data_IF_882900985538
#
_entry.id   IF_882900985538
#
_cell.length_a   1.000
_cell.length_b   1.000
_cell.length_c   1.000
_cell.angle_alpha   90.00
_cell.angle_beta   90.00
_cell.angle_gamma   90.00
#
_symmetry.space_group_name_H-M   'P 1'
#
loop_
_entity.id
_entity.type
_entity.pdbx_description
1 polymer ?
#
# COMPACT_ATOMS: atom_id res chain seq x y z
N UNK A 1 17.28 4.52 -13.97
CA UNK A 1 18.17 4.02 -14.63
C UNK A 1 18.58 2.70 -13.50
N UNK A 2 18.01 1.79 -14.99
CA UNK A 2 18.34 0.36 -14.15
C UNK A 2 19.97 0.10 -14.87
N UNK A 3 20.35 -0.77 -14.12
CA UNK A 3 22.13 -0.83 -13.67
C UNK A 3 22.33 -2.48 -14.45
N UNK A 4 20.93 -2.50 -15.42
CA UNK A 4 21.22 -4.26 -15.85
C UNK A 4 22.22 -4.05 -16.94
N UNK A 5 23.49 -4.66 -16.98
CA UNK A 5 24.60 -5.09 -17.93
C UNK A 5 25.63 -4.41 -17.89
N UNK A 6 25.68 -4.09 -16.39
CA UNK A 6 27.28 -3.61 -15.89
C UNK A 6 26.77 -3.50 -14.37
N UNK A 7 28.10 -3.46 -13.60
CA UNK A 7 28.29 -3.80 -12.67
C UNK A 7 28.96 -2.26 -11.84
N UNK A 8 29.31 -1.22 -13.07
CA UNK A 8 29.69 -0.54 -12.48
C UNK A 8 28.94 1.29 -12.59
N UNK A 9 28.19 1.54 -11.84
CA UNK A 9 27.12 2.66 -12.30
C UNK A 9 27.67 3.49 -12.53
N UNK A 10 28.93 4.19 -12.18
CA UNK A 10 29.56 5.11 -12.84
C UNK A 10 30.07 5.09 -14.73
N UNK A 11 29.87 4.26 -14.94
CA UNK A 11 30.00 3.72 -16.29
C UNK A 11 28.47 4.07 -16.91
N UNK A 12 27.63 4.67 -16.47
CA UNK A 12 25.88 5.21 -16.66
C UNK A 12 25.48 6.53 -16.21
N UNK A 13 26.07 6.58 -15.25
CA UNK A 13 26.02 8.27 -14.49
C UNK A 13 26.93 8.94 -14.79
N UNK A 14 26.96 10.48 -15.27
CA UNK A 14 27.24 10.93 -15.12
C UNK A 14 27.82 12.06 -13.88
N UNK A 15 28.77 11.69 -12.97
CA UNK A 15 28.52 12.33 -11.18
C UNK A 15 28.84 13.72 -11.21
N UNK A 16 29.51 14.14 -11.97
CA UNK A 16 30.06 15.84 -12.01
C UNK A 16 28.75 16.42 -12.46
N UNK A 17 28.08 16.26 -13.61
CA UNK A 17 26.81 16.73 -14.22
C UNK A 17 25.38 16.17 -13.17
N UNK A 18 25.22 14.98 -12.71
CA UNK A 18 24.88 15.08 -11.78
C UNK A 18 24.45 15.31 -10.31
N UNK A 19 25.78 15.64 -9.84
CA UNK A 19 25.83 16.62 -8.39
C UNK A 19 26.03 18.05 -8.76
N UNK A 20 26.35 19.20 -10.06
CA UNK A 20 26.03 20.22 -9.83
C UNK A 20 24.61 20.45 -10.13
N UNK A 21 23.95 19.76 -11.41
CA UNK A 21 22.53 19.52 -11.34
C UNK A 21 21.91 19.56 -10.05
N UNK A 22 21.78 19.16 -8.83
CA UNK A 22 21.29 18.90 -7.91
C UNK A 22 21.93 19.94 -6.71
N UNK A 23 22.87 20.68 -6.86
CA UNK A 23 23.27 21.75 -6.07
C UNK A 23 24.07 20.65 -5.13
N UNK A 24 24.83 19.50 -4.94
CA UNK A 24 25.81 18.66 -4.25
C UNK A 24 27.27 19.85 -4.64
N UNK A 25 27.88 19.42 -3.13
CA UNK A 25 29.35 19.55 -3.47
C UNK A 25 29.66 18.42 -4.39
N UNK A 26 31.01 18.80 -5.11
CA UNK A 26 31.91 18.37 -5.81
C UNK A 26 32.53 16.91 -5.30
N UNK A 27 32.72 16.62 -4.25
CA UNK A 27 33.56 15.86 -2.93
C UNK A 27 32.35 14.86 -2.72
N UNK A 28 31.03 15.11 -2.60
CA UNK A 28 30.13 14.27 -2.33
C UNK A 28 29.70 13.20 -2.80
N UNK A 29 29.90 11.57 -1.84
CA UNK A 29 30.11 10.49 -2.18
C UNK A 29 28.87 9.84 -2.72
N UNK A 30 28.69 8.97 -3.49
CA UNK A 30 27.53 8.77 -4.27
C UNK A 30 27.66 6.72 -3.75
N UNK A 31 26.33 6.06 -3.46
CA UNK A 31 26.09 5.31 -3.15
C UNK A 31 25.18 4.58 -4.02
N UNK A 32 25.17 3.59 -4.75
CA UNK A 32 24.57 2.90 -5.57
C UNK A 32 23.98 1.61 -4.72
N UNK A 33 23.10 1.73 -4.57
CA UNK A 33 22.26 0.47 -4.07
C UNK A 33 21.28 -0.47 -4.70
N UNK A 34 21.01 -1.94 -4.52
CA UNK A 34 20.53 -2.85 -5.03
C UNK A 34 18.96 -2.55 -5.24
N UNK A 35 18.17 -2.11 -6.55
CA UNK A 35 16.85 -1.99 -6.55
C UNK A 35 16.08 -3.00 -5.11
N UNK A 36 15.77 -4.46 -5.39
CA UNK A 36 15.30 -5.06 -4.70
C UNK A 36 15.74 -5.14 -3.17
N UNK A 37 17.18 -5.21 -2.80
CA UNK A 37 17.94 -4.66 -1.64
C UNK A 37 16.88 -3.42 -0.96
N UNK A 38 17.14 -2.56 -1.57
CA UNK A 38 15.96 -1.57 -0.95
C UNK A 38 14.98 -1.42 -0.58
N UNK A 39 13.93 -2.42 -1.59
CA UNK A 39 12.35 -2.88 -1.51
C UNK A 39 12.49 -3.90 -0.09
N UNK A 40 13.89 -4.44 0.26
CA UNK A 40 13.47 -5.15 0.93
C UNK A 40 14.48 -4.80 2.82
N UNK A 41 15.00 -4.17 2.54
CA UNK A 41 15.18 -3.51 3.95
C UNK A 41 14.79 -2.98 4.83
N UNK A 42 13.86 -1.89 4.18
CA UNK A 42 12.55 -1.38 5.15
C UNK A 42 11.72 -2.73 5.50
N UNK A 43 11.15 -3.51 5.07
CA UNK A 43 10.57 -4.58 5.86
C UNK A 43 11.41 -5.33 7.05
N UNK A 44 12.76 -5.59 7.26
CA UNK A 44 13.67 -6.44 8.48
C UNK A 44 13.97 -4.42 9.21
N UNK A 45 14.54 -3.56 8.61
CA UNK A 45 14.33 -2.77 9.52
C UNK A 45 13.37 -2.05 10.39
N UNK A 46 12.08 -2.27 10.05
CA UNK A 46 11.13 -1.86 10.90
C UNK A 46 10.31 -2.80 11.93
N UNK A 47 11.05 -4.03 12.02
CA UNK A 47 10.79 -4.87 12.59
C UNK A 47 11.62 -5.52 13.86
N UNK A 48 11.43 -6.23 15.24
CA UNK A 48 11.98 -7.29 16.22
C UNK A 48 12.31 -8.29 15.89
N UNK A 49 11.96 -9.08 14.19
CA UNK A 49 12.18 -10.12 14.54
C UNK A 49 13.88 -10.73 14.21
N UNK A 50 14.02 -11.57 14.60
CA UNK A 50 15.33 -12.40 14.58
C UNK A 50 15.50 -13.27 13.36
N UNK A 51 14.33 -13.62 12.51
CA UNK A 51 14.52 -14.48 11.21
C UNK A 51 13.42 -13.69 10.40
N UNK A 52 13.78 -13.57 9.52
CA UNK A 52 12.82 -13.81 7.89
C UNK A 52 12.98 -13.73 6.73
N UNK A 53 11.66 -14.29 6.15
CA UNK A 53 11.85 -14.27 4.36
C UNK A 53 11.63 -12.67 4.27
N UNK A 54 12.73 -12.11 3.32
CA UNK A 54 12.24 -10.51 2.71
C UNK A 54 11.73 -11.20 1.30
N UNK A 55 10.70 -10.87 1.13
CA UNK A 55 10.37 -11.28 -0.75
C UNK A 55 9.97 -9.86 -1.29
N UNK A 56 10.70 -9.73 -2.11
CA UNK A 56 10.19 -8.39 -3.44
C UNK A 56 9.95 -9.11 -4.33
N UNK A 57 8.68 -8.20 -4.81
CA UNK A 57 7.95 -8.72 -5.85
C UNK A 57 7.41 -7.19 -7.20
N UNK A 58 7.94 -6.90 -8.15
CA UNK A 58 7.82 -6.03 -8.83
C UNK A 58 7.78 -5.97 -9.98
N UNK A 59 7.54 -4.91 -11.17
CA UNK A 59 6.85 -5.16 -12.92
C UNK A 59 8.84 -5.07 -13.35
N UNK A 60 9.86 -4.81 -12.76
CA UNK A 60 11.06 -4.57 -13.02
C UNK A 60 11.97 -3.97 -12.12
N UNK A 61 13.10 -5.24 -12.08
CA UNK A 61 14.28 -4.03 -11.38
C UNK A 61 15.58 -3.64 -12.05
N UNK A 62 16.54 -4.47 -11.16
CA UNK A 62 18.21 -4.53 -11.28
C UNK A 62 18.22 -6.16 -12.45
N UNK A 63 17.12 -6.16 -13.22
CA UNK A 63 17.37 -7.08 -13.94
C UNK A 63 16.32 -8.03 -13.99
N UNK A 64 15.85 -7.95 -12.86
CA UNK A 64 15.26 -9.20 -12.55
C UNK A 64 13.73 -8.11 -11.95
N UNK A 65 13.03 -9.46 -11.18
CA UNK A 65 11.11 -8.74 -11.18
C UNK A 65 11.23 -9.19 -9.75
N UNK A 66 12.06 -10.34 -8.87
CA UNK A 66 12.04 -10.31 -8.15
C UNK A 66 13.29 -10.98 -7.38
N UNK A 67 13.02 -10.97 -5.63
CA UNK A 67 14.12 -11.14 -5.13
C UNK A 67 13.95 -11.98 -3.91
N UNK A 68 14.74 -12.71 -3.08
CA UNK A 68 14.60 -13.82 -1.74
C UNK A 68 15.55 -13.33 -0.76
N UNK A 69 15.26 -12.95 -0.26
CA UNK A 69 16.67 -12.98 0.97
C UNK A 69 15.82 -13.19 2.77
N UNK A 70 17.00 -14.41 3.00
CA UNK A 70 16.76 -14.37 4.16
C UNK A 70 17.37 -14.25 5.40
N UNK A 71 17.29 -13.78 6.79
CA UNK A 71 17.64 -13.03 7.62
C UNK A 71 17.46 -14.10 8.80
N UNK A 72 18.83 -14.40 8.65
CA UNK A 72 18.59 -14.97 10.51
C UNK A 72 20.46 -14.59 11.29
N UNK A 73 20.45 -15.32 12.29
CA UNK A 73 21.65 -14.90 12.98
C UNK A 73 22.37 -13.65 12.67
N UNK A 74 21.68 -12.86 13.01
CA UNK A 74 22.40 -11.12 12.59
C UNK A 74 22.86 -10.67 11.11
N UNK A 75 22.53 -11.84 9.80
CA UNK A 75 23.02 -11.71 8.50
C UNK A 75 21.73 -11.53 7.72
N UNK A 76 21.76 -11.33 6.58
CA UNK A 76 20.99 -11.01 5.26
C UNK A 76 21.84 -12.12 4.39
N UNK A 77 21.12 -13.17 4.00
CA UNK A 77 21.97 -14.19 3.08
C UNK A 77 20.63 -14.11 1.38
N UNK A 78 21.13 -13.60 0.26
CA UNK A 78 20.22 -13.41 -0.61
C UNK A 78 20.56 -15.10 -1.42
N UNK A 79 19.24 -15.35 -1.21
CA UNK A 79 18.64 -16.31 -2.09
C UNK A 79 18.66 -16.52 -3.34
N UNK A 80 17.77 -15.68 -3.71
CA UNK A 80 18.22 -15.25 -5.28
C UNK A 80 17.73 -13.35 -5.72
N UNK A 81 18.01 -13.05 -6.91
CA UNK A 81 18.07 -11.63 -7.05
C UNK A 81 18.83 -10.65 -6.51
N UNK A 82 20.26 -11.27 -6.85
CA UNK A 82 21.23 -10.41 -6.26
C UNK A 82 22.09 -9.53 -6.93
N UNK A 83 23.06 -9.19 -6.71
CA UNK A 83 23.95 -8.23 -8.03
C UNK A 83 24.28 -8.85 -9.01
N UNK A 84 24.50 -10.75 -8.90
CA UNK A 84 24.21 -11.26 -10.18
C UNK A 84 23.76 -11.72 -11.07
N UNK A 85 22.73 -10.80 -10.52
CA UNK A 85 21.65 -10.45 -11.93
C UNK A 85 21.87 -9.57 -12.60
N UNK A 86 22.64 -9.03 -12.54
CA UNK A 86 22.84 -7.43 -12.96
C UNK A 86 23.17 -7.56 -14.71
N UNK A 87 23.97 -9.30 -14.61
CA UNK A 87 24.67 -9.29 -16.04
C UNK A 87 23.70 -10.46 -16.36
N UNK A 88 22.88 -11.11 -16.06
CA UNK A 88 21.96 -11.70 -16.76
C UNK A 88 21.30 -11.84 -17.47
N UNK A 89 20.54 -12.76 -18.31
CA UNK A 89 19.92 -12.25 -19.71
C UNK A 89 18.48 -12.01 -18.79
N UNK A 90 17.97 -10.63 -19.08
CA UNK A 90 16.90 -10.39 -18.72
C UNK A 90 15.47 -11.67 -18.92
N UNK A 91 14.92 -11.68 -17.96
CA UNK A 91 14.00 -12.64 -18.06
C UNK A 91 12.65 -11.91 -17.74
N UNK A 92 11.56 -12.66 -18.47
CA UNK A 92 10.11 -12.12 -18.74
C UNK A 92 9.10 -12.78 -18.09
N UNK A 93 9.54 -12.87 -16.71
CA UNK A 93 8.31 -13.76 -15.86
C UNK A 93 7.86 -12.89 -15.21
N UNK A 94 7.38 -11.50 -15.27
CA UNK A 94 7.00 -10.51 -14.24
C UNK A 94 5.11 -10.75 -14.34
N UNK A 95 4.79 -11.12 -13.30
CA UNK A 95 3.62 -11.14 -13.21
C UNK A 95 3.06 -9.70 -12.51
N UNK A 96 3.77 -8.83 -12.15
CA UNK A 96 3.37 -7.66 -12.08
C UNK A 96 3.49 -6.94 -13.66
N UNK A 97 4.02 -7.23 -14.19
CA UNK A 97 3.79 -6.74 -16.14
C UNK A 97 2.54 -7.38 -16.55
N UNK A 98 2.63 -8.45 -16.42
CA UNK A 98 1.52 -9.51 -16.72
C UNK A 98 0.13 -9.11 -16.42
N UNK A 99 -0.30 -8.71 -14.55
CA UNK A 99 -0.99 -7.52 -14.42
C UNK A 99 -1.66 -6.46 -14.78
N UNK A 100 -0.24 -5.70 -15.15
CA UNK A 100 -0.13 -4.71 -16.13
C UNK A 100 -0.93 -4.71 -16.99
N UNK A 101 -0.09 -5.30 -17.81
CA UNK A 101 -0.92 -5.57 -19.36
C UNK A 101 -2.05 -6.41 -19.41
N UNK A 102 -2.90 -6.89 -18.52
CA UNK A 102 -4.64 -6.76 -18.27
C UNK A 102 -4.61 -6.00 -17.62
N UNK A 103 -5.04 -5.19 -16.99
CA UNK A 103 -5.07 -3.78 -16.63
C UNK A 103 -5.24 -2.83 -17.95
N UNK A 104 -4.42 -2.99 -18.75
CA UNK A 104 -4.19 -2.10 -19.90
C UNK A 104 -5.42 -2.81 -20.71
N UNK A 105 -5.45 -4.15 -21.43
CA UNK A 105 -6.35 -4.81 -22.06
C UNK A 105 -7.45 -4.67 -21.88
N UNK A 106 -7.90 -4.35 -20.48
CA UNK A 106 -9.70 -3.91 -20.11
C UNK A 106 -9.46 -2.35 -20.20
N UNK A 107 -8.83 -1.27 -20.65
CA UNK A 107 -9.14 -0.06 -21.06
C UNK A 107 -8.37 0.59 -19.77
N UNK A 108 -7.77 0.50 -18.60
CA UNK A 108 -7.53 1.49 -17.80
C UNK A 108 -5.83 1.17 -17.94
N UNK A 109 -5.36 2.13 -17.11
CA UNK A 109 -4.10 3.01 -16.97
C UNK A 109 -3.03 1.71 -16.33
N UNK A 110 -2.03 0.88 -17.04
CA UNK A 110 -0.93 0.18 -16.04
C UNK A 110 -0.25 0.94 -15.32
N UNK A 111 0.69 0.85 -14.06
CA UNK A 111 1.16 1.34 -12.97
C UNK A 111 0.16 2.23 -12.39
N UNK A 112 -1.30 2.12 -11.91
CA UNK A 112 -2.40 3.29 -11.58
C UNK A 112 -2.89 2.17 -10.98
N UNK A 113 -4.01 1.73 -12.20
CA UNK A 113 -5.41 1.67 -11.92
C UNK A 113 -5.56 -0.49 -11.81
N UNK A 114 -4.29 -1.04 -11.30
CA UNK A 114 -3.90 -2.09 -11.02
C UNK A 114 -5.11 -2.62 -9.83
N UNK A 115 -5.59 -1.80 -8.70
CA UNK A 115 -6.14 -2.53 -7.80
C UNK A 115 -7.84 -2.35 -8.21
N UNK A 116 -8.12 -1.70 -9.36
CA UNK A 116 -9.36 -2.10 -9.65
C UNK A 116 -9.55 -3.45 -10.49
N UNK A 117 -8.75 -4.02 -11.00
CA UNK A 117 -8.89 -5.68 -11.53
C UNK A 117 -8.75 -6.50 -9.71
N UNK A 118 -8.04 -5.95 -8.88
CA UNK A 118 -7.83 -6.29 -7.62
C UNK A 118 -9.48 -6.36 -7.12
N UNK A 119 -10.25 -5.62 -6.86
CA UNK A 119 -12.16 -5.65 -6.91
C UNK A 119 -12.50 -6.46 -7.67
N UNK A 120 -12.15 -5.86 -8.86
CA UNK A 120 -13.04 -6.52 -10.18
C UNK A 120 -13.26 -8.22 -9.82
N UNK A 121 -12.26 -9.01 -9.71
CA UNK A 121 -11.59 -10.56 -9.65
C UNK A 121 -12.74 -11.04 -8.40
N UNK A 122 -13.22 -9.97 -7.64
CA UNK A 122 -14.44 -10.75 -6.65
C UNK A 122 -15.41 -11.34 -7.22
N UNK A 123 -15.58 -10.53 -8.64
CA UNK A 123 -17.33 -10.81 -9.29
C UNK A 123 -16.92 -11.65 -10.30
N UNK A 124 -16.02 -12.55 -10.66
CA UNK A 124 -16.15 -12.88 -11.83
C UNK A 124 -14.97 -14.68 -11.05
N UNK A 125 -15.24 -15.40 -12.55
CA UNK A 125 -14.72 -16.89 -12.43
C UNK A 125 -13.08 -16.43 -12.81
N UNK A 126 -12.42 -17.28 -12.15
CA UNK A 126 -10.81 -17.35 -13.36
C UNK A 126 -10.60 -18.66 -14.85
N UNK A 127 -11.56 -17.91 -14.87
CA UNK A 127 -12.04 -18.86 -16.64
C UNK A 127 -10.45 -19.40 -17.68
N UNK A 128 -9.70 -18.29 -17.42
CA UNK A 128 -8.30 -18.27 -18.38
C UNK A 128 -7.39 -18.93 -17.57
N UNK A 129 -7.11 -19.15 -16.39
CA UNK A 129 -6.27 -19.28 -15.50
C UNK A 129 -5.22 -20.44 -15.61
N UNK A 130 -6.21 -21.52 -16.36
CA UNK A 130 -5.26 -23.07 -16.85
C UNK A 130 -4.21 -22.33 -18.20
N UNK A 131 -4.93 -21.88 -19.01
CA UNK A 131 -4.20 -21.47 -20.21
C UNK A 131 -3.28 -20.24 -20.11
N UNK A 132 -2.97 -19.71 -18.92
CA UNK A 132 -1.83 -18.52 -18.44
C UNK A 132 -1.15 -19.32 -17.70
N UNK A 133 -1.09 -20.36 -16.83
CA UNK A 133 -0.51 -21.27 -16.29
C UNK A 133 0.42 -21.89 -16.68
N UNK A 134 -0.24 -22.39 -17.90
CA UNK A 134 1.16 -22.97 -19.04
C UNK A 134 2.25 -22.29 -19.53
N UNK A 135 1.95 -20.74 -19.34
CA UNK A 135 3.26 -19.88 -19.46
C UNK A 135 3.88 -19.83 -17.93
N UNK A 136 3.51 -19.76 -17.11
CA UNK A 136 4.34 -19.83 -15.86
C UNK A 136 4.11 -20.88 -14.99
N UNK A 137 5.51 -20.18 -14.51
CA UNK A 137 6.01 -21.74 -13.35
C UNK A 137 6.59 -21.69 -12.31
N UNK A 138 6.91 -22.16 -11.33
CA UNK A 138 7.79 -21.77 -10.09
C UNK A 138 8.85 -23.48 -9.61
N UNK A 139 10.15 -22.89 -10.09
CA UNK A 139 11.00 -23.99 -9.99
C UNK A 139 10.73 -24.87 -8.51
N UNK A 140 11.69 -25.74 -8.57
CA UNK A 140 11.72 -26.50 -6.60
C UNK A 140 12.29 -25.89 -5.81
N UNK A 141 12.94 -24.79 -6.39
CA UNK A 141 14.01 -23.71 -5.57
C UNK A 141 13.13 -22.46 -5.23
N UNK A 142 12.28 -22.50 -6.05
CA UNK A 142 11.27 -21.00 -5.31
C UNK A 142 11.02 -19.89 -6.51
N UNK A 143 12.01 -20.03 -7.43
CA UNK A 143 12.14 -18.82 -8.60
C UNK A 143 10.58 -18.49 -9.51
N UNK A 144 10.09 -17.79 -9.61
CA UNK A 144 9.08 -17.67 -10.94
C UNK A 144 9.49 -17.76 -12.28
N UNK A 145 9.47 -18.77 -13.27
CA UNK A 145 10.13 -18.40 -14.57
C UNK A 145 8.70 -18.19 -15.94
N UNK A 146 8.69 -17.77 -16.55
CA UNK A 146 7.60 -18.24 -17.60
C UNK A 146 9.07 -18.37 -18.98
N UNK A 147 7.88 -18.99 -20.25
CA UNK A 147 8.29 -19.64 -21.60
C UNK A 147 8.13 -18.26 -22.69
N UNK A 148 7.64 -17.12 -22.27
CA UNK A 148 7.82 -15.84 -22.98
C UNK A 148 9.02 -15.46 -23.40
N UNK A 149 9.07 -15.19 -24.34
CA UNK A 149 10.30 -14.67 -25.22
C UNK A 149 10.77 -13.54 -25.41
N UNK A 150 9.24 -12.37 -25.43
CA UNK A 150 9.33 -10.99 -25.27
C UNK A 150 8.33 -10.86 -24.41
N UNK A 151 8.57 -9.59 -23.24
CA UNK A 151 7.10 -8.48 -23.24
C UNK A 151 5.82 -8.44 -24.05
N UNK A 152 6.56 -8.21 -25.46
CA UNK A 152 5.16 -8.12 -26.81
C UNK A 152 4.74 -9.32 -26.83
N UNK A 153 5.05 -10.71 -26.51
CA UNK A 153 4.04 -11.78 -26.83
C UNK A 153 3.53 -11.94 -25.43
N UNK A 154 3.55 -11.40 -24.65
CA UNK A 154 3.08 -11.71 -23.16
C UNK A 154 1.99 -10.79 -23.55
N UNK A 155 2.02 -10.00 -23.67
CA UNK A 155 1.19 -8.55 -24.49
C UNK A 155 0.20 -9.23 -25.06
N UNK A 156 0.56 -9.41 -26.57
CA UNK A 156 -0.52 -9.86 -27.49
C UNK A 156 -1.17 -11.10 -26.84
N UNK A 157 -0.85 -12.35 -26.25
CA UNK A 157 -1.10 -13.65 -25.77
C UNK A 157 -2.54 -12.82 -24.50
N UNK A 158 -2.16 -12.25 -23.76
CA UNK A 158 -3.19 -11.48 -22.47
C UNK A 158 -3.99 -10.47 -23.12
N UNK A 159 -4.07 -9.93 -24.27
CA UNK A 159 -4.78 -8.98 -24.79
C UNK A 159 -5.47 -10.11 -26.09
N UNK A 160 -4.83 -11.02 -26.04
CA UNK A 160 -6.05 -11.54 -27.25
C UNK A 160 -7.01 -12.87 -25.89
N UNK A 161 -6.53 -12.75 -24.70
CA UNK A 161 -7.12 -13.18 -23.68
C UNK A 161 -8.75 -12.37 -23.12
N UNK A 162 -8.15 -11.45 -22.96
CA UNK A 162 -9.18 -9.91 -22.94
C UNK A 162 -10.07 -9.95 -23.82
N UNK A 163 -9.84 -9.71 -24.94
CA UNK A 163 -10.85 -9.79 -26.47
C UNK A 163 -12.33 -10.39 -26.02
N UNK A 164 -11.80 -12.06 -25.57
CA UNK A 164 -12.73 -12.65 -25.53
C UNK A 164 -13.44 -13.66 -24.27
N UNK A 165 -13.53 -12.73 -23.12
CA UNK A 165 -13.41 -12.58 -21.60
C UNK A 165 -14.47 -11.39 -20.87
N UNK A 166 -15.64 -11.50 -19.96
CA UNK A 166 -15.90 -10.53 -19.78
C UNK A 166 -14.50 -9.77 -18.69
N UNK A 167 -14.89 -8.27 -17.96
CA UNK A 167 -14.29 -7.76 -17.38
C UNK A 167 -13.28 -8.35 -15.72
N UNK A 168 -14.24 -9.07 -15.51
CA UNK A 168 -15.03 -9.80 -14.35
C UNK A 168 -13.83 -10.69 -14.35
N UNK A 169 -13.83 -11.66 -15.79
CA UNK A 169 -13.35 -13.05 -15.86
C UNK A 169 -12.14 -12.60 -16.04
N UNK A 170 -11.66 -11.77 -16.49
CA UNK A 170 -10.16 -11.32 -17.34
C UNK A 170 -9.25 -11.24 -15.83
N UNK A 171 -10.32 -10.20 -15.12
CA UNK A 171 -9.82 -10.19 -13.47
C UNK A 171 -9.76 -10.82 -12.88
N UNK A 172 -10.12 -11.75 -12.85
CA UNK A 172 -10.21 -12.82 -11.81
C UNK A 172 -9.54 -13.80 -12.01
N UNK A 173 -9.01 -14.46 -13.41
CA UNK A 173 -8.27 -15.07 -14.14
C UNK A 173 -6.85 -14.56 -13.80
N UNK A 174 -6.48 -13.46 -13.79
CA UNK A 174 -4.95 -13.19 -13.66
C UNK A 174 -4.80 -12.50 -12.03
N UNK A 175 -5.81 -12.51 -11.06
CA UNK A 175 -5.68 -12.55 -10.35
C UNK A 175 -5.38 -14.00 -9.30
N UNK A 176 -6.06 -14.95 -9.84
CA UNK A 176 -5.78 -16.27 -9.79
C UNK A 176 -4.38 -16.52 -9.87
N UNK A 177 -3.82 -16.50 -11.42
CA UNK A 177 -2.78 -16.62 -11.92
C UNK A 177 -1.33 -15.99 -10.50
N UNK A 178 -1.27 -14.61 -10.09
CA UNK A 178 -1.07 -13.92 -9.94
C UNK A 178 -1.19 -14.84 -8.08
N UNK A 179 -1.97 -14.89 -7.25
CA UNK A 179 -2.33 -15.66 -6.20
C UNK A 179 -1.48 -17.34 -6.24
N UNK A 180 -1.88 -17.84 -6.91
CA UNK A 180 -0.99 -19.14 -7.17
C UNK A 180 -0.15 -19.23 -7.21
N UNK A 181 0.25 -18.41 -8.35
CA UNK A 181 2.09 -18.55 -8.67
C UNK A 181 3.13 -17.79 -7.33
N UNK A 182 2.49 -16.56 -6.89
CA UNK A 182 3.46 -16.09 -5.53
C UNK A 182 3.52 -17.27 -4.75
N UNK A 183 1.98 -18.03 -3.99
CA UNK A 183 1.91 -18.38 -3.08
C UNK A 183 2.56 -19.62 -3.15
N UNK A 184 2.82 -20.58 -4.58
CA UNK A 184 3.54 -21.51 -4.76
C UNK A 184 5.23 -21.19 -4.66
N UNK A 185 5.41 -19.66 -5.16
CA UNK A 185 7.00 -19.46 -4.73
C UNK A 185 7.34 -19.26 -3.37
N UNK A 186 6.31 -18.46 -2.30
CA UNK A 186 6.75 -18.23 -1.08
C UNK A 186 7.13 -19.25 -0.40
N UNK A 187 6.50 -20.35 -0.58
CA UNK A 187 6.27 -21.50 0.50
C UNK A 187 7.23 -22.11 0.33
N UNK A 188 7.72 -22.04 -1.14
CA UNK A 188 9.54 -23.16 -1.17
C UNK A 188 10.19 -21.99 -0.86
N UNK A 189 10.27 -20.43 -0.53
CA UNK A 189 11.08 -20.18 -0.57
C UNK A 189 11.34 -19.95 1.29
N UNK A 190 10.28 -20.14 2.02
CA UNK A 190 9.82 -20.24 3.29
C UNK A 190 10.58 -21.43 4.11
N UNK A 191 10.07 -22.29 3.14
CA UNK A 191 10.89 -23.70 3.81
C UNK A 191 12.15 -24.25 3.54
N UNK A 192 12.90 -23.20 2.64
CA UNK A 192 14.49 -23.37 2.20
C UNK A 192 14.76 -22.68 3.17
N UNK A 193 14.29 -21.21 3.33
CA UNK A 193 14.71 -19.88 4.57
C UNK A 193 14.87 -20.79 6.20
N UNK A 194 13.49 -21.33 5.97
CA UNK A 194 12.77 -21.90 7.67
C UNK A 194 12.38 -20.76 8.47
N UNK A 195 12.48 -19.77 7.64
CA UNK A 195 11.70 -18.41 8.24
C UNK A 195 10.27 -18.46 8.80
N UNK A 196 10.01 -17.64 9.95
CA UNK A 196 8.81 -17.60 10.37
C UNK A 196 7.84 -16.22 10.14
N UNK A 197 8.74 -15.35 9.78
CA UNK A 197 8.16 -14.00 9.58
C UNK A 197 8.35 -13.74 8.40
N UNK A 198 7.53 -13.00 7.57
CA UNK A 198 7.38 -13.21 6.33
C UNK A 198 7.24 -11.23 6.15
N UNK A 199 8.55 -10.17 5.55
CA UNK A 199 8.64 -8.83 4.72
C UNK A 199 8.52 -9.35 3.42
N UNK A 200 7.52 -8.22 3.25
CA UNK A 200 7.07 -8.10 1.49
C UNK A 200 7.12 -6.34 1.04
N UNK A 201 7.72 -6.81 0.13
CA UNK A 201 8.37 -5.01 -0.68
C UNK A 201 8.03 -5.40 -2.22
N UNK A 202 7.80 -4.09 -3.24
CA UNK A 202 7.83 -4.05 -4.42
C UNK A 202 6.02 -3.80 -4.64
N UNK A 203 6.03 -3.41 -5.82
CA UNK A 203 4.48 -3.19 -6.04
C UNK A 203 3.38 -3.98 -6.01
N UNK A 204 4.17 -5.52 -6.56
CA UNK A 204 3.16 -6.67 -6.30
C UNK A 204 1.95 -6.63 -5.14
N UNK A 205 3.00 -6.26 -4.16
CA UNK A 205 2.02 -6.36 -2.97
C UNK A 205 1.43 -5.04 -2.05
N UNK A 206 1.38 -4.13 -3.20
CA UNK A 206 0.11 -3.43 -3.27
C UNK A 206 -1.42 -4.31 -3.18
N UNK A 207 -1.14 -5.20 -3.96
CA UNK A 207 -2.48 -6.42 -3.81
C UNK A 207 -2.99 -7.07 -2.59
N UNK A 208 -3.40 -5.90 -1.45
CA UNK A 208 -4.05 -6.73 -0.63
C UNK A 208 -4.47 -7.70 -0.39
N UNK A 209 -5.06 -8.63 -1.27
CA UNK A 209 -5.35 -9.89 -1.33
C UNK A 209 -4.72 -10.98 -1.77
N UNK A 210 -3.56 -10.73 -2.47
CA UNK A 210 -2.34 -11.58 -2.27
C UNK A 210 -2.09 -11.36 -0.69
N UNK A 211 -1.52 -10.30 -0.35
CA UNK A 211 -0.46 -10.08 1.13
C UNK A 211 -1.94 -10.98 1.91
N UNK A 212 -3.02 -10.68 2.54
CA UNK A 212 -4.15 -12.03 2.66
C UNK A 212 -3.69 -13.44 2.12
N UNK A 213 -4.12 -14.05 1.24
CA UNK A 213 -3.39 -15.72 0.82
C UNK A 213 -2.12 -15.99 1.39
N UNK A 214 -1.52 -15.09 1.47
CA UNK A 214 0.00 -15.64 2.16
C UNK A 214 0.15 -15.46 3.45
N UNK A 215 -0.48 -14.31 4.02
CA UNK A 215 -0.34 -14.67 5.28
C UNK A 215 -1.15 -15.49 5.94
N UNK A 216 -2.33 -16.25 5.48
CA UNK A 216 -3.27 -17.09 5.45
C UNK A 216 -2.82 -18.56 5.16
N UNK A 217 -2.04 -18.56 4.18
CA UNK A 217 -1.73 -20.10 3.43
C UNK A 217 -0.36 -20.08 3.62
N UNK A 218 0.12 -19.20 3.99
CA UNK A 218 1.60 -20.10 4.78
C UNK A 218 1.89 -20.48 6.68
N UNK A 219 3.13 -21.08 6.84
CA UNK A 219 3.27 -20.94 8.40
C UNK A 219 4.03 -20.10 8.83
N UNK A 220 3.38 -18.81 8.30
CA UNK A 220 4.49 -17.93 9.65
C UNK A 220 3.75 -17.32 10.55
N UNK A 221 4.58 -16.71 11.32
CA UNK A 221 3.76 -15.87 12.98
C UNK A 221 3.01 -14.29 12.87
N UNK A 222 4.49 -13.77 11.86
CA UNK A 222 3.96 -12.78 11.87
C UNK A 222 4.18 -12.27 9.68
N UNK A 223 3.24 -11.33 9.74
CA UNK A 223 3.56 -11.02 8.16
C UNK A 223 3.67 -9.39 7.88
N UNK A 224 4.38 -8.26 7.80
CA UNK A 224 5.07 -7.41 7.58
C UNK A 224 4.99 -6.35 6.02
N UNK A 225 4.54 -5.69 5.35
CA UNK A 225 4.46 -4.73 4.49
C UNK A 225 4.93 -3.51 4.78
N UNK A 226 5.89 -3.28 4.03
CA UNK A 226 6.19 -1.63 3.89
C UNK A 226 5.41 -0.83 3.77
N UNK A 227 4.71 0.06 4.07
CA UNK A 227 3.49 0.87 4.07
C UNK A 227 3.71 1.38 2.45
N UNK A 228 4.81 2.13 2.16
CA UNK A 228 5.29 2.53 0.78
C UNK A 228 5.82 1.56 0.00
N UNK A 229 5.28 0.45 -0.14
CA UNK A 229 5.28 -0.90 -0.74
C UNK A 229 6.23 -0.90 -1.65
N UNK A 230 5.87 0.13 -3.13
CA UNK A 230 6.12 0.35 -4.52
C UNK A 230 7.59 1.04 -4.36
N UNK A 231 7.81 1.53 -5.79
CA UNK A 231 9.02 2.18 -6.10
C UNK A 231 9.29 3.67 -4.80
N UNK A 232 8.27 4.25 -4.63
CA UNK A 232 8.68 5.24 -3.31
C UNK A 232 8.81 4.99 -2.35
N UNK A 233 9.43 3.98 -1.87
CA UNK A 233 9.52 3.12 -0.65
C UNK A 233 11.74 2.85 -0.81
N UNK A 234 11.63 2.81 -2.41
CA UNK A 234 12.68 2.77 -2.35
C UNK A 234 14.52 3.67 -1.52
N UNK A 235 14.22 5.03 -1.93
CA UNK A 235 14.19 6.21 -1.10
C UNK A 235 15.10 5.85 0.49
N UNK A 236 13.61 5.19 1.35
CA UNK A 236 14.10 4.77 2.66
C UNK A 236 15.09 3.58 2.56
N UNK A 237 14.88 1.97 1.76
CA UNK A 237 15.83 1.04 1.33
C UNK A 237 17.06 1.48 1.27
N UNK A 238 17.16 2.59 0.25
CA UNK A 238 18.62 3.77 -0.40
C UNK A 238 19.57 3.70 1.09
N UNK A 239 18.66 4.53 1.89
CA UNK A 239 19.29 4.94 3.17
C UNK A 239 19.91 3.96 3.91
N UNK A 240 18.92 2.89 3.78
CA UNK A 240 19.02 1.92 5.28
C UNK A 240 20.34 1.29 4.73
N UNK A 241 20.87 1.01 3.33
CA UNK A 241 21.97 0.54 2.72
C UNK A 241 22.97 0.82 2.47
N UNK A 242 23.09 2.52 2.95
CA UNK A 242 24.23 3.39 2.67
C UNK A 242 24.15 3.35 4.14
N UNK A 243 23.21 3.32 5.28
CA UNK A 243 23.45 3.31 6.67
C UNK A 243 24.35 1.99 7.09
N UNK A 244 23.59 0.83 6.49
CA UNK A 244 24.25 -0.47 6.61
C UNK A 244 26.16 -0.69 6.15
N UNK A 245 26.23 0.37 4.88
CA UNK A 245 27.78 -0.22 4.57
C UNK A 245 28.75 0.90 5.64
N UNK A 246 28.18 2.21 5.92
CA UNK A 246 28.78 3.03 7.09
C UNK A 246 29.16 2.61 8.10
N UNK A 247 28.27 1.95 8.76
CA UNK A 247 28.26 2.07 10.31
C UNK A 247 28.39 0.54 10.82
N UNK A 248 28.10 -0.18 9.72
CA UNK A 248 28.32 -1.85 10.19
C UNK A 248 27.28 -3.03 10.55
N UNK A 249 26.49 -4.01 10.20
CA UNK A 249 25.65 -4.60 10.68
C UNK A 249 24.95 -4.33 12.01
N UNK A 250 25.99 -4.30 13.29
CA UNK A 250 25.73 -4.72 14.41
C UNK A 250 25.13 -3.27 14.52
N UNK A 251 25.57 -2.25 14.30
CA UNK A 251 25.05 -1.29 14.60
C UNK A 251 23.34 -0.65 13.79
N UNK A 252 23.92 -0.82 12.95
CA UNK A 252 22.05 -1.66 11.85
C UNK A 252 21.17 -2.12 12.24
N UNK A 253 21.34 -3.04 13.14
CA UNK A 253 20.72 -4.46 13.63
C UNK A 253 20.15 -3.77 15.37
N UNK A 254 20.95 -2.76 15.86
CA UNK A 254 20.41 -2.27 17.28
C UNK A 254 19.90 -1.25 16.92
N UNK A 255 19.51 -0.56 16.02
CA UNK A 255 18.39 0.46 15.60
C UNK A 255 17.04 0.24 15.05
N UNK A 256 16.94 -0.86 15.07
CA UNK A 256 15.28 -1.46 14.31
C UNK A 256 14.51 -1.33 15.48
N UNK A 257 13.19 -1.16 14.66
CA UNK A 257 12.48 -0.94 15.65
C UNK A 257 10.95 -0.67 14.98
N UNK A 258 9.79 -0.88 15.51
CA UNK A 258 8.58 -1.53 14.85
C UNK A 258 8.38 0.45 14.47
N UNK A 259 7.48 0.59 13.34
CA UNK A 259 7.26 1.85 12.95
C UNK A 259 6.11 1.99 13.75
N UNK A 260 5.31 3.14 14.52
CA UNK A 260 4.52 3.31 14.87
C UNK A 260 3.45 3.86 13.56
N UNK A 261 4.05 4.85 13.25
CA UNK A 261 3.02 6.06 12.05
C UNK A 261 4.12 5.95 10.72
N UNK A 262 3.41 7.01 9.50
CA UNK A 262 4.06 7.02 8.79
C UNK A 262 3.72 8.53 8.15
N UNK A 263 3.49 9.47 9.30
CA UNK A 263 3.54 10.98 9.38
C UNK A 263 4.88 11.84 9.10
N UNK A 264 5.29 11.25 8.02
CA UNK A 264 7.09 11.52 7.82
C UNK A 264 7.23 12.44 6.19
N UNK A 265 5.83 13.33 6.33
CA UNK A 265 5.57 13.95 4.97
C UNK A 265 5.99 15.41 5.63
N UNK A 266 5.37 16.61 4.73
CA UNK A 266 5.64 17.86 5.18
C UNK A 266 4.59 18.38 5.86
N UNK A 267 5.23 19.00 7.54
CA UNK A 267 4.62 19.61 8.38
C UNK A 267 3.54 21.05 7.71
N UNK A 268 2.54 21.08 7.92
CA UNK A 268 1.66 22.16 7.97
C UNK A 268 0.43 22.44 8.63
N UNK A 269 1.02 21.28 9.56
CA UNK A 269 -0.44 21.88 11.40
C UNK A 269 -0.93 23.01 11.78
N UNK A 270 0.80 23.56 11.84
CA UNK A 270 0.34 25.27 12.55
C UNK A 270 -0.29 25.90 11.75
N UNK A 271 -0.30 25.70 10.18
CA UNK A 271 -0.69 26.33 9.03
C UNK A 271 -2.52 26.40 8.92
N UNK A 272 -2.94 25.13 8.73
CA UNK A 272 -4.01 24.98 8.47
C UNK A 272 -5.51 25.72 8.97
N UNK A 273 -5.16 25.87 10.57
CA UNK A 273 -6.45 26.69 10.86
C UNK A 273 -6.32 27.97 10.76
N UNK A 274 -5.16 28.92 10.36
CA UNK A 274 -4.78 30.36 10.08
C UNK A 274 -5.78 30.51 8.59
N UNK A 275 -4.95 29.40 7.58
CA UNK A 275 -5.51 28.97 6.33
C UNK A 275 -7.19 29.06 6.35
N UNK A 276 -7.60 28.62 6.85
CA UNK A 276 -9.26 27.68 6.93
C UNK A 276 -10.12 28.93 7.64
N UNK A 277 -9.45 29.80 8.99
CA UNK A 277 -10.23 31.23 9.54
C UNK A 277 -10.00 31.93 8.58
N UNK A 278 -9.14 32.28 7.72
CA UNK A 278 -9.21 33.35 6.68
C UNK A 278 -9.74 33.59 5.36
N UNK A 279 -10.93 32.38 4.93
CA UNK A 279 -11.38 31.96 3.57
C UNK A 279 -12.37 32.54 3.84
N UNK A 280 -12.87 33.16 2.83
CA UNK A 280 -14.47 33.64 3.14
C UNK A 280 -15.36 32.87 2.30
N UNK A 281 -16.50 32.96 3.40
CA UNK A 281 -17.64 31.52 3.17
C UNK A 281 -16.98 30.37 3.90
N UNK A 282 -16.21 30.58 4.85
CA UNK A 282 -15.73 28.57 5.70
C UNK A 282 -16.25 29.72 7.16
N UNK A 283 -17.17 28.57 7.99
CA UNK A 283 -17.33 28.81 9.50
C UNK A 283 -16.47 27.82 10.61
N UNK A 284 -15.87 28.91 11.31
CA UNK A 284 -15.53 27.97 12.56
C UNK A 284 -16.05 27.87 13.60
N UNK A 285 -16.22 26.11 13.74
CA UNK A 285 -17.03 25.83 14.59
C UNK A 285 -16.35 25.31 16.17
N UNK A 286 -16.66 25.94 17.02
CA UNK A 286 -15.92 26.15 18.46
C UNK A 286 -16.36 24.69 19.22
N UNK A 287 -15.70 24.84 20.42
CA UNK A 287 -15.55 23.47 20.90
C UNK A 287 -14.76 22.35 21.13
N UNK A 288 -15.28 20.93 21.05
CA UNK A 288 -14.21 20.04 21.09
C UNK A 288 -14.56 19.30 19.27
N UNK A 289 -13.38 19.30 19.09
CA UNK A 289 -13.20 19.08 17.16
C UNK A 289 -13.98 17.84 16.82
N UNK A 290 -13.25 16.67 17.74
CA UNK A 290 -13.90 15.56 17.33
C UNK A 290 -15.47 15.28 17.94
N UNK A 291 -16.06 16.16 18.89
CA UNK A 291 -17.29 15.90 19.16
C UNK A 291 -18.09 16.49 18.11
N UNK A 292 -17.99 17.90 17.03
CA UNK A 292 -18.10 17.96 16.27
C UNK A 292 -18.14 17.24 15.04
N UNK A 293 -17.19 16.74 14.92
CA UNK A 293 -17.14 16.08 13.33
C UNK A 293 -18.00 14.47 13.74
N UNK A 294 -18.01 14.01 15.07
CA UNK A 294 -18.90 12.73 15.30
C UNK A 294 -20.49 13.47 15.08
N UNK A 295 -20.73 14.58 15.14
CA UNK A 295 -22.51 14.99 15.18
C UNK A 295 -22.38 15.27 13.23
N UNK A 296 -21.46 15.43 13.23
CA UNK A 296 -21.87 15.76 11.43
C UNK A 296 -21.85 14.24 10.40
N UNK A 297 -20.78 13.39 11.24
CA UNK A 297 -20.52 12.00 10.43
C UNK A 297 -21.74 11.22 10.59
N UNK A 298 -22.39 11.36 12.04
CA UNK A 298 -23.94 10.74 12.16
C UNK A 298 -25.03 11.38 11.73
N UNK A 299 -25.23 12.59 11.53
CA UNK A 299 -25.81 13.45 11.13
C UNK A 299 -25.85 12.97 8.91
N UNK A 300 -24.75 12.10 8.72
CA UNK A 300 -24.85 11.56 7.03
C UNK A 300 -23.77 12.81 6.27
N UNK A 301 -22.71 13.54 6.85
CA UNK A 301 -21.81 14.15 6.71
C UNK A 301 -20.35 13.06 6.13
N UNK A 302 -20.08 13.88 5.12
CA UNK A 302 -18.66 13.11 5.00
C UNK A 302 -17.83 14.55 4.94
N UNK A 303 -16.69 14.37 5.88
CA UNK A 303 -15.46 15.56 5.75
C UNK A 303 -13.84 14.80 5.58
N UNK A 304 -13.35 15.63 6.19
CA UNK A 304 -11.92 15.24 6.26
C UNK A 304 -11.27 15.88 7.43
N UNK A 305 -10.49 14.57 8.00
CA UNK A 305 -9.29 14.58 8.98
C UNK A 305 -7.82 15.29 8.22
N UNK A 306 -7.18 16.84 8.31
CA UNK A 306 -6.18 17.71 8.28
C UNK A 306 -5.51 17.96 9.71
N UNK A 307 -4.68 16.76 10.06
CA UNK A 307 -4.08 17.08 11.12
C UNK A 307 -2.49 16.40 10.86
N UNK A 308 -1.33 16.37 11.70
CA UNK A 308 0.01 16.04 11.99
C UNK A 308 0.45 16.58 10.33
N UNK A 309 1.73 16.30 10.43
CA UNK A 309 2.60 15.51 9.09
C UNK A 309 1.87 14.67 8.40
N UNK A 310 1.82 15.20 6.83
CA UNK A 310 1.25 14.01 5.85
C UNK A 310 1.78 12.73 5.52
N UNK A 311 1.10 11.80 5.69
CA UNK A 311 1.71 10.32 5.32
C UNK A 311 2.66 10.27 3.96
N UNK A 312 3.31 9.10 4.51
CA UNK A 312 4.35 8.60 3.25
C UNK A 312 3.64 7.34 2.81
N UNK A 313 3.80 7.57 1.89
CA UNK A 313 3.44 6.16 0.41
C UNK A 313 1.58 6.39 0.34
N UNK A 314 1.11 5.25 -0.16
CA UNK A 314 -0.06 5.65 -1.46
C UNK A 314 -1.30 5.46 0.16
N UNK A 315 -1.55 5.40 0.92
CA UNK A 315 -2.23 5.53 1.87
C UNK A 315 -2.67 6.46 2.53
N UNK A 316 -4.06 7.27 2.58
CA UNK A 316 -4.49 7.99 3.91
C UNK A 316 -4.48 6.83 4.67
N UNK A 317 -3.52 7.42 6.18
CA UNK A 317 -3.90 6.78 7.62
C UNK A 317 -4.39 7.80 8.55
N UNK A 318 -4.98 8.93 8.30
CA UNK A 318 -5.40 9.54 9.56
C UNK A 318 -5.10 11.12 9.91
N UNK A 319 -3.71 11.60 8.93
CA UNK A 319 -3.66 12.76 8.86
C UNK A 319 -4.18 13.74 7.56
N UNK A 320 -4.13 13.24 6.47
CA UNK A 320 -5.04 13.59 5.03
C UNK A 320 -6.17 12.46 4.24
N UNK A 321 -7.26 12.07 5.27
CA UNK A 321 -8.03 11.21 5.37
C UNK A 321 -9.74 11.99 4.93
N UNK A 322 -10.61 11.23 4.35
CA UNK A 322 -12.02 11.71 4.56
C UNK A 322 -12.69 10.40 5.30
N UNK A 323 -13.12 11.12 5.83
CA UNK A 323 -14.10 10.18 6.92
C UNK A 323 -15.75 10.33 6.62
N UNK A 324 -16.80 9.08 6.83
CA UNK A 324 -18.10 9.11 6.81
C UNK A 324 -18.22 7.75 7.53
N UNK A 325 -19.84 7.56 7.82
CA UNK A 325 -20.52 6.64 8.22
C UNK A 325 -20.41 5.26 7.03
N UNK A 326 -19.85 4.55 7.71
CA UNK A 326 -20.40 2.73 7.34
C UNK A 326 -21.54 2.50 7.23
N UNK A 327 -22.33 3.05 8.10
CA UNK A 327 -23.66 2.13 8.39
C UNK A 327 -24.32 2.11 6.86
N UNK A 328 -24.22 2.76 5.45
CA UNK A 328 -25.46 3.14 4.15
C UNK A 328 -24.12 2.80 3.10
N UNK A 329 -24.35 2.00 2.28
CA UNK A 329 -23.05 1.42 1.49
C UNK A 329 -23.53 2.90 0.13
N UNK A 330 -24.49 3.79 0.21
CA UNK A 330 -24.88 4.49 -1.09
C UNK A 330 -24.17 6.13 -0.60
N UNK A 331 -23.31 5.79 0.42
CA UNK A 331 -22.01 6.95 0.76
C UNK A 331 -20.95 6.88 0.07
N UNK A 332 -21.23 5.56 -0.66
CA UNK A 332 -19.74 5.36 -1.64
C UNK A 332 -19.90 5.50 -2.84
N UNK A 333 -21.06 5.91 -3.45
CA UNK A 333 -21.52 6.45 -4.99
C UNK A 333 -21.45 7.81 -4.61
N UNK A 334 -21.74 8.32 -3.63
CA UNK A 334 -22.10 10.26 -3.30
C UNK A 334 -20.79 10.38 -3.14
N UNK A 335 -19.91 10.31 -2.48
CA UNK A 335 -18.07 10.60 -2.57
C UNK A 335 -17.82 10.10 -3.65
N UNK A 336 -17.80 9.31 -4.45
CA UNK A 336 -17.08 8.80 -5.72
C UNK A 336 -17.45 9.84 -6.48
N UNK A 337 -18.89 10.03 -6.93
CA UNK A 337 -19.53 11.75 -7.68
C UNK A 337 -18.81 12.52 -7.22
N UNK A 338 -18.91 13.37 -6.01
CA UNK A 338 -18.32 14.21 -5.50
C UNK A 338 -16.52 14.42 -5.78
N UNK A 339 -15.86 13.22 -5.87
CA UNK A 339 -14.53 13.15 -5.97
C UNK A 339 -13.93 12.93 -7.31
N UNK A 340 -15.22 12.64 -7.91
CA UNK A 340 -14.98 12.53 -9.55
C UNK A 340 -14.09 11.06 -9.88
N UNK A 341 -14.37 9.95 -8.63
CA UNK A 341 -14.04 8.82 -8.92
C UNK A 341 -14.69 8.00 -9.54
N UNK A 342 -13.88 6.97 -10.12
CA UNK A 342 -14.48 5.68 -10.98
C UNK A 342 -14.13 4.59 -10.36
N UNK A 343 -13.95 4.73 -9.54
CA UNK A 343 -13.99 3.90 -8.19
C UNK A 343 -15.31 3.16 -7.89
N UNK A 344 -15.31 1.61 -8.13
CA UNK A 344 -16.51 0.82 -8.01
C UNK A 344 -16.02 -0.21 -6.51
N UNK A 345 -15.13 -0.08 -5.97
CA UNK A 345 -14.86 -0.69 -4.65
C UNK A 345 -14.92 0.28 -3.69
N UNK A 346 -15.74 -0.39 -2.39
CA UNK A 346 -15.75 -0.43 -1.31
C UNK A 346 -14.76 0.91 -0.31
N UNK A 347 -14.68 1.29 0.29
CA UNK A 347 -13.92 2.54 1.11
C UNK A 347 -13.55 1.26 1.95
N UNK A 348 -12.27 1.94 2.46
CA UNK A 348 -11.74 0.85 3.44
C UNK A 348 -12.13 1.16 5.24
N UNK A 349 -12.05 0.33 5.91
CA UNK A 349 -12.53 0.55 7.52
C UNK A 349 -11.54 1.27 7.93
N UNK A 350 -11.39 2.28 9.37
CA UNK A 350 -10.82 2.78 10.15
C UNK A 350 -11.01 1.79 11.51
N UNK A 351 -10.57 1.28 12.47
CA UNK A 351 -11.34 0.54 13.84
C UNK A 351 -10.05 1.16 14.67
N UNK A 352 -10.13 0.96 16.13
CA UNK A 352 -9.50 1.18 17.55
C UNK A 352 -8.85 -0.47 17.30
N UNK A 353 -7.67 -0.60 17.54
CA UNK A 353 -6.83 -1.71 18.49
C UNK A 353 -7.33 -2.49 19.13
N UNK A 354 -8.29 -1.93 19.98
CA UNK A 354 -9.27 -3.08 21.08
C UNK A 354 -10.01 -3.43 20.68
N UNK A 355 -10.81 -2.83 19.21
CA UNK A 355 -12.01 -3.55 18.96
C UNK A 355 -11.71 -4.61 17.39
N UNK A 356 -10.13 -4.32 16.90
CA UNK A 356 -10.21 -4.81 15.61
C UNK A 356 -10.45 -6.67 15.51
N UNK A 357 -10.12 -7.28 16.54
CA UNK A 357 -10.41 -8.53 16.20
C UNK A 357 -11.51 -8.69 17.08
N UNK A 358 -12.49 -7.79 16.81
CA UNK A 358 -14.17 -8.43 17.40
C UNK A 358 -15.19 -8.37 16.37
N UNK A 359 -14.08 -6.74 15.03
CA UNK A 359 -15.02 -7.11 14.19
C UNK A 359 -13.96 -7.53 12.33
N UNK A 360 -12.88 -7.78 12.50
CA UNK A 360 -12.13 -8.40 12.12
C UNK A 360 -11.49 -9.39 12.15
N UNK A 361 -10.99 -10.51 11.35
CA UNK A 361 -10.25 -11.38 11.70
C UNK A 361 -8.60 -10.70 11.66
N UNK A 362 -8.40 -10.51 12.56
CA UNK A 362 -7.20 -9.39 12.82
C UNK A 362 -6.49 -10.20 14.27
N UNK A 363 -5.48 -10.88 13.93
CA UNK A 363 -4.29 -11.64 14.95
C UNK A 363 -2.87 -11.19 14.92
N UNK A 364 -1.90 -11.94 16.07
CA UNK A 364 -0.76 -11.37 15.58
C UNK A 364 -0.16 -11.65 14.09
N UNK A 365 -0.73 -12.21 13.77
CA UNK A 365 -0.31 -12.92 12.53
C UNK A 365 -0.25 -11.68 11.43
N UNK A 366 -1.39 -10.40 11.02
CA UNK A 366 -1.85 -9.64 10.64
C UNK A 366 -2.04 -8.44 11.06
N UNK A 367 -2.37 -7.93 12.23
CA UNK A 367 -2.23 -6.84 13.43
C UNK A 367 -1.38 -5.75 12.83
N UNK A 368 0.12 -6.26 12.32
CA UNK A 368 0.81 -4.83 11.81
C UNK A 368 0.40 -4.63 10.46
N UNK A 369 0.22 -5.20 9.65
CA UNK A 369 0.07 -5.20 8.57
C UNK A 369 -1.43 -4.89 8.08
N UNK A 370 -2.27 -4.66 8.96
CA UNK A 370 -3.60 -3.75 9.32
C UNK A 370 -3.08 -2.73 9.73
N UNK A 371 -2.12 -1.98 10.16
CA UNK A 371 -2.07 -0.51 10.95
C UNK A 371 -2.18 0.45 9.65
N UNK A 372 -1.62 -0.33 8.17
CA UNK A 372 -0.92 0.83 7.02
C UNK A 372 -1.93 0.12 6.07
N UNK A 373 -3.45 -0.41 6.46
CA UNK A 373 -3.86 -1.04 5.07
C UNK A 373 -3.49 -1.82 4.22
N UNK A 374 -1.96 -2.58 4.44
CA UNK A 374 -1.49 -3.70 3.24
C UNK A 374 -2.04 -4.75 3.32
N UNK A 375 -3.00 -5.21 3.77
CA UNK A 375 -3.49 -6.70 3.87
C UNK A 375 -5.38 -6.61 4.27
N UNK A 376 -6.06 -7.30 3.68
CA UNK A 376 -7.44 -7.26 3.92
C UNK A 376 -7.43 -8.53 4.81
N UNK A 377 -8.88 -8.61 5.67
CA UNK A 377 -9.25 -9.21 6.69
C UNK A 377 -10.47 -9.50 6.42
N UNK A 378 -11.28 -11.40 6.95
CA UNK A 378 -12.70 -11.71 6.67
C UNK A 378 -13.58 -10.03 7.81
N UNK A 379 -14.68 -9.99 7.47
CA UNK A 379 -15.31 -9.19 8.11
C UNK A 379 -16.10 -10.58 8.73
N UNK A 380 -16.16 -10.57 10.28
CA UNK A 380 -16.93 -11.16 11.01
C UNK A 380 -18.65 -10.62 10.55
N UNK A 381 -19.43 -11.95 10.49
CA UNK A 381 -19.94 -11.80 10.00
C UNK A 381 -21.54 -11.12 10.93
N UNK A 382 -21.13 -10.97 11.77
CA UNK A 382 -22.13 -9.77 13.11
C UNK A 382 -22.05 -8.35 12.60
N UNK A 383 -21.00 -8.75 11.97
CA UNK A 383 -21.08 -6.88 11.69
C UNK A 383 -21.42 -6.14 9.72
N UNK A 384 -21.40 -7.43 9.03
CA UNK A 384 -21.40 -7.02 7.59
C UNK A 384 -22.20 -6.27 7.24
N UNK A 385 -23.66 -6.88 7.46
CA UNK A 385 -25.00 -5.54 7.49
C UNK A 385 -25.52 -4.65 7.92
N UNK A 386 -24.26 -4.07 9.29
CA UNK A 386 -23.93 -3.22 9.59
C UNK A 386 -22.67 -2.26 9.31
N UNK A 387 -21.87 -2.40 8.72
CA UNK A 387 -21.19 -1.79 8.26
C UNK A 387 -21.11 -1.72 6.07
N UNK A 388 -21.94 -1.91 5.62
CA UNK A 388 -21.78 -2.26 4.24
C UNK A 388 -20.95 -1.42 3.74
N UNK A 389 -20.93 -0.26 4.11
CA UNK A 389 -19.87 0.95 3.40
C UNK A 389 -18.59 0.17 2.70
N UNK A 390 -18.17 -0.27 3.86
CA UNK A 390 -16.59 -1.03 3.76
C UNK A 390 -16.00 -2.48 3.94
N UNK A 391 -17.31 -3.35 3.61
CA UNK A 391 -17.16 -4.41 3.24
C UNK A 391 -17.40 -4.77 1.72
N UNK A 392 -16.40 -5.73 1.30
CA UNK A 392 -16.22 -5.54 -0.54
C UNK A 392 -17.30 -7.36 -0.07
N UNK A 393 -17.59 -7.25 -1.63
CA UNK A 393 -18.48 -8.28 -2.09
C UNK A 393 -18.39 -9.81 -1.82
N UNK A 394 -17.04 -10.42 -1.32
CA UNK A 394 -16.65 -11.16 -1.02
C UNK A 394 -16.30 -11.24 0.41
N UNK A 395 -16.60 -10.41 1.31
CA UNK A 395 -17.02 -10.29 3.00
C UNK A 395 -15.77 -10.01 3.82
N UNK A 396 -15.07 -9.60 2.89
CA UNK A 396 -13.60 -9.03 3.26
C UNK A 396 -13.44 -7.00 3.43
N UNK A 397 -12.67 -6.57 4.19
CA UNK A 397 -12.26 -5.63 4.30
C UNK A 397 -10.79 -5.13 4.51
N UNK A 398 -10.54 -3.99 4.29
CA UNK A 398 -9.07 -3.75 4.37
C UNK A 398 -8.86 -2.96 5.28
N UNK A 399 -8.57 -3.18 6.69
CA UNK A 399 -8.86 -2.64 7.64
C UNK A 399 -7.49 -1.37 7.81
N UNK A 400 -8.03 -0.34 8.40
CA UNK A 400 -6.98 0.39 9.21
C UNK A 400 -6.83 -0.01 11.02
N UNK A 401 -6.14 -0.18 11.41
CA UNK A 401 -6.10 -0.59 12.64
C UNK A 401 -5.51 1.16 13.57
N UNK A 402 -6.17 1.28 14.46
CA UNK A 402 -5.02 2.71 14.83
C UNK A 402 -5.21 2.50 16.16
N UNK A 403 -3.43 3.25 16.98
CA UNK A 403 -4.01 2.95 18.77
C UNK A 403 -3.88 4.96 18.74
N UNK A 404 -4.87 5.20 19.45
CA UNK A 404 -4.83 6.73 20.63
C UNK A 404 -3.63 7.14 20.04
N UNK A 405 -2.52 6.68 20.47
CA UNK A 405 -1.31 7.45 20.67
C UNK A 405 -0.65 7.80 19.28
N UNK A 406 -1.30 7.08 18.24
CA UNK A 406 -0.70 7.76 16.77
C UNK A 406 -1.04 8.79 16.19
N UNK A 407 -2.74 8.64 16.68
CA UNK A 407 -3.41 10.13 16.19
C UNK A 407 -4.95 10.13 17.09
N UNK A 408 -4.62 10.80 18.06
CA UNK A 408 -5.53 11.22 19.08
C UNK A 408 -6.54 11.95 18.47
N UNK A 409 -6.78 12.32 18.06
CA UNK A 409 -8.01 13.36 17.38
C UNK A 409 -8.51 11.99 16.12
N UNK A 410 -7.89 11.42 15.63
CA UNK A 410 -8.41 10.25 14.72
C UNK A 410 -9.44 9.44 15.50
N UNK A 411 -8.98 8.71 16.75
CA UNK A 411 -9.32 7.92 17.84
C UNK A 411 -10.57 8.27 18.47
N UNK A 412 -10.03 9.70 19.02
CA UNK A 412 -11.55 10.36 20.07
C UNK A 412 -12.79 10.45 18.54
N UNK A 413 -12.22 10.51 17.32
CA UNK A 413 -13.81 10.52 16.59
C UNK A 413 -14.51 9.50 16.27
N UNK A 414 -13.47 8.44 15.91
CA UNK A 414 -13.78 7.14 16.08
C UNK A 414 -14.58 6.59 17.70
N UNK A 415 -13.99 7.09 18.69
CA UNK A 415 -14.66 6.61 20.17
C UNK A 415 -16.04 7.38 19.99
N UNK A 416 -15.71 8.61 19.82
CA UNK A 416 -17.21 9.61 20.36
C UNK A 416 -18.21 8.46 19.12
N UNK A 417 -18.01 8.45 18.17
CA UNK A 417 -18.89 7.65 16.77
C UNK A 417 -19.27 6.45 17.60
N UNK A 418 -18.55 5.55 17.83
CA UNK A 418 -18.88 4.40 18.74
C UNK A 418 -20.08 4.32 19.66
N UNK A 419 -19.94 5.49 20.43
CA UNK A 419 -20.93 5.93 21.45
C UNK A 419 -21.73 6.63 21.23
N UNK A 420 -22.09 7.08 19.62
CA UNK A 420 -23.01 7.75 19.49
C UNK A 420 -23.99 6.76 18.55
N UNK A 421 -22.87 5.91 17.66
CA UNK A 421 -24.39 5.17 16.83
C UNK A 421 -24.18 3.27 17.02
N UNK A 422 -22.83 2.75 17.55
CA UNK A 422 -22.77 1.90 17.91
C UNK A 422 -22.40 1.06 16.93
N UNK A 423 -21.10 1.47 16.19
CA UNK A 423 -20.77 0.79 15.38
C UNK A 423 -19.31 1.45 15.03
N UNK A 424 -18.34 0.51 15.62
CA UNK A 424 -16.92 0.45 16.25
C UNK A 424 -15.86 0.91 14.72
N UNK A 425 -16.29 1.59 13.27
CA UNK A 425 -15.63 1.97 12.64
C UNK A 425 -16.38 3.14 12.25
N UNK A 426 -14.68 3.88 10.78
CA UNK A 426 -15.31 4.78 10.04
C UNK A 426 -15.19 4.07 8.85
N UNK A 427 -15.00 4.80 7.56
CA UNK A 427 -15.31 5.10 6.24
C UNK A 427 -13.40 5.50 7.00
N UNK A 428 -12.30 5.46 5.87
CA UNK A 428 -11.26 6.04 5.74
C UNK A 428 -10.97 5.56 4.03
N UNK A 429 -11.18 7.06 3.65
CA UNK A 429 -10.45 7.24 2.02
C UNK A 429 -9.50 7.95 1.79
N UNK A 430 -8.90 8.11 0.74
CA UNK A 430 -7.76 8.78 0.32
C UNK A 430 -8.29 10.60 0.19
N UNK A 431 -7.63 11.38 1.11
CA UNK A 431 -8.34 12.72 0.82
C UNK A 431 -7.69 13.27 -0.72
N UNK A 432 -8.40 13.23 -2.23
CA UNK A 432 -7.91 13.43 -3.10
C UNK A 432 -8.81 13.39 -4.53
N UNK A 433 -9.01 14.37 -5.06
CA UNK A 433 -10.08 13.90 -6.28
C UNK A 433 -8.85 12.93 -7.14
N UNK A 434 -10.15 12.15 -8.10
CA UNK A 434 -9.65 11.17 -9.34
C UNK A 434 -8.54 12.05 -9.97
N UNK A 435 -7.08 11.13 -10.04
CA UNK A 435 -6.38 10.93 -10.44
C UNK A 435 -4.94 12.22 -10.05
N UNK A 436 -5.22 12.83 -9.07
CA UNK A 436 -5.14 13.79 -8.05
C UNK A 436 -3.89 12.98 -6.77
N UNK A 437 -2.32 13.58 -6.49
CA UNK A 437 -2.19 13.15 -5.21
C UNK A 437 -2.84 13.29 -4.18
N UNK A 438 -2.62 12.95 -2.77
CA UNK A 438 -3.11 13.35 -1.31
C UNK A 438 -3.21 14.73 -1.09
N UNK A 439 -4.34 15.31 -0.80
CA UNK A 439 -4.21 16.93 -0.22
C UNK A 439 -2.81 17.38 0.54
N UNK A 440 -1.75 17.92 0.19
CA UNK A 440 -0.70 18.45 0.68
C UNK A 440 -1.00 19.95 1.83
N UNK A 441 -0.80 20.66 0.64
CA UNK A 441 -0.72 21.97 1.22
C UNK A 441 -2.27 22.51 2.20
N UNK A 442 -2.81 23.25 2.83
CA UNK A 442 -3.62 24.11 3.03
C UNK A 442 -4.29 24.64 2.10
N UNK A 443 -3.88 25.10 1.43
CA UNK A 443 -4.32 25.65 -0.46
C UNK A 443 -5.08 24.76 -0.62
N UNK A 444 -4.76 23.07 -1.00
CA UNK A 444 -5.62 22.04 -1.73
C UNK A 444 -6.80 21.62 -0.51
N UNK A 445 -6.65 21.88 0.38
CA UNK A 445 -8.06 21.44 1.96
C UNK A 445 -8.35 21.97 1.59
N UNK A 446 -8.34 24.03 1.28
CA UNK A 446 -9.37 24.94 1.04
C UNK A 446 -9.71 24.84 -0.24
N UNK A 447 -9.37 24.54 -1.02
CA UNK A 447 -10.10 23.86 -2.52
C UNK A 447 -11.21 22.99 -2.48
N UNK A 448 -10.60 21.83 -1.46
CA UNK A 448 -11.78 21.16 -1.63
C UNK A 448 -12.68 21.30 -0.90
N UNK A 449 -12.56 21.77 0.34
CA UNK A 449 -14.08 22.52 0.92
C UNK A 449 -15.01 23.10 0.13
N UNK A 450 -14.21 23.96 -0.87
CA UNK A 450 -14.53 25.27 -1.53
C UNK A 450 -15.57 24.72 -2.43
N UNK A 451 -14.74 23.78 -3.02
CA UNK A 451 -15.95 22.88 -3.91
C UNK A 451 -16.81 21.59 -3.86
N UNK A 452 -17.36 21.95 -2.75
CA UNK A 452 -18.13 20.76 -1.68
C UNK A 452 -17.54 19.42 -1.99
N UNK A 453 -16.16 19.14 -2.51
CA UNK A 453 -15.79 18.10 -2.03
C UNK A 453 -16.24 17.18 -0.71
N UNK A 454 -16.01 17.75 0.01
CA UNK A 454 -16.43 17.33 1.72
C UNK A 454 -17.34 18.42 2.16
N UNK A 455 -17.64 18.10 3.16
CA UNK A 455 -18.82 19.00 3.66
C UNK A 455 -18.31 19.50 5.09
N UNK A 456 -17.25 19.32 5.37
CA UNK A 456 -15.98 19.89 6.81
C UNK A 456 -14.77 19.29 6.40
N UNK A 457 -14.03 19.90 6.87
CA UNK A 457 -12.71 19.73 7.62
C UNK A 457 -12.61 19.36 9.12
N UNK A 458 -12.01 18.48 9.84
CA UNK A 458 -11.70 18.70 11.03
C UNK A 458 -9.79 18.84 11.22
N UNK A 459 -9.77 19.64 12.43
CA UNK A 459 -8.07 19.83 12.44
C UNK A 459 -7.66 19.68 14.31
N UNK A 460 -6.98 19.60 14.57
CA UNK A 460 -6.63 19.26 15.87
C UNK A 460 -7.71 20.85 16.63
N UNK A 461 -7.72 21.92 16.22
CA UNK A 461 -8.36 23.17 16.93
C UNK A 461 -9.87 23.27 16.55
N UNK A 462 -9.97 22.73 15.76
CA UNK A 462 -11.73 23.10 15.41
C UNK A 462 -12.37 22.11 14.32
N UNK A 463 -13.50 22.50 14.02
CA UNK A 463 -13.74 21.92 12.75
C UNK A 463 -14.42 23.07 11.88
N UNK A 464 -14.53 23.02 10.68
CA UNK A 464 -14.75 24.42 9.75
C UNK A 464 -15.93 23.16 8.53
N UNK A 465 -16.89 24.49 8.06
CA UNK A 465 -18.00 23.96 7.27
C UNK A 465 -17.59 25.44 6.05
N UNK A 466 -18.11 25.02 4.93
CA UNK A 466 -18.42 26.24 4.33
C UNK A 466 -20.28 26.84 4.09
N UNK A 467 -20.67 27.81 4.46
CA UNK A 467 -21.37 28.75 4.56
C UNK A 467 -22.52 27.88 4.15
#
# INVERSE_FOLDING_TARGET
MARAGTLDPLSILDRERFLETYGFGADTGLHFSNHHLCHALPTLFYTDWDDALLYTADGGGDNVQYSMRAFRDGKIETLFGGDDELLATNRIDSLGMAYGFCTQALGWKMNRHEGKLTGLAALGEPVHLDEMMRHFMVTDTGEILSDFTTYSAMKIFLFGLAERSSHEEMAASIQALLEQTMLGSVRRMLQRSGARHLGLAGGVFANVRLNRLLAEKTDVDEVFVFPAMADDGLCVGACLDAMMASDGMETWLSNRHRLDDVYLGRDHNAAIDGALKAAPGITRHGGNPAEAAVQHIAGGKAGAIYSQRMEFGPRALGARTILGSPADHAINDTLNQRLERSEFMPFAPVVKEERAGEVFEVSDLNAYACRFMTITCAVNPAWQDRIPAVVHVDGTARPQVIRRDDNPLYHDILDGFERETGLPVLINTSFNVHEEPIVDTPDHCLRALADDRIDFVVTEEALYTRD
#
